data_IF_263832747266
#
_entry.id   IF_263832747266
#
_cell.length_a   1.000
_cell.length_b   1.000
_cell.length_c   1.000
_cell.angle_alpha   90.00
_cell.angle_beta   90.00
_cell.angle_gamma   90.00
#
_symmetry.space_group_name_H-M   'P 1'
#
loop_
_entity.id
_entity.type
_entity.pdbx_description
1 polymer ?
#
# COMPACT_ATOMS: atom_id res chain seq x y z
N UNK A 1 -40.93 -26.00 -17.40
CA UNK A 1 -40.82 -26.12 -16.17
C UNK A 1 -39.22 -26.25 -15.99
N UNK A 2 -38.79 -25.08 -15.90
CA UNK A 2 -38.89 -23.68 -15.40
C UNK A 2 -38.91 -23.86 -13.92
N UNK A 3 -38.44 -23.62 -12.85
CA UNK A 3 -37.25 -22.32 -12.53
C UNK A 3 -36.42 -22.99 -11.53
N UNK A 4 -34.97 -22.32 -11.35
CA UNK A 4 -34.41 -21.47 -10.47
C UNK A 4 -35.30 -21.40 -9.14
N UNK A 5 -33.45 -21.72 -8.59
CA UNK A 5 -33.02 -21.64 -7.32
C UNK A 5 -31.47 -21.38 -7.22
N UNK A 6 -31.46 -19.98 -7.62
CA UNK A 6 -30.92 -18.54 -6.27
C UNK A 6 -29.49 -19.09 -5.82
N UNK A 7 -29.12 -17.82 -5.84
CA UNK A 7 -28.90 -17.60 -4.48
C UNK A 7 -27.14 -18.21 -4.25
N UNK A 8 -26.05 -17.76 -5.11
CA UNK A 8 -24.57 -17.43 -3.97
C UNK A 8 -24.36 -16.22 -4.60
N UNK A 9 -25.46 -15.44 -3.91
CA UNK A 9 -24.83 -14.76 -2.69
C UNK A 9 -23.51 -14.42 -3.16
N UNK A 10 -22.68 -13.09 -3.58
CA UNK A 10 -21.67 -12.34 -3.14
C UNK A 10 -21.86 -11.83 -2.28
N UNK A 11 -21.64 -12.25 -0.65
CA UNK A 11 -20.91 -11.94 0.47
C UNK A 11 -20.17 -12.83 1.34
N UNK A 12 -18.76 -12.56 1.46
CA UNK A 12 -18.18 -12.57 2.88
C UNK A 12 -17.11 -12.59 2.05
N UNK A 13 -16.35 -11.45 1.68
CA UNK A 13 -14.99 -11.42 1.73
C UNK A 13 -14.37 -10.07 3.00
N UNK A 14 -15.10 -10.40 4.24
CA UNK A 14 -14.47 -9.39 4.48
C UNK A 14 -13.23 -9.43 4.99
N UNK A 15 -12.25 -8.85 4.33
CA UNK A 15 -10.87 -8.37 4.51
C UNK A 15 -10.20 -7.68 4.16
N UNK A 16 -11.08 -6.75 2.92
CA UNK A 16 -9.96 -6.19 2.10
C UNK A 16 -10.90 -4.69 2.06
N UNK A 17 -10.38 -4.00 3.21
CA UNK A 17 -11.06 -2.21 3.40
C UNK A 17 -10.56 -1.69 2.46
N UNK A 18 -10.80 -1.41 1.83
CA UNK A 18 -9.93 -0.46 0.12
C UNK A 18 -10.51 -0.43 -0.96
N UNK A 19 -10.71 0.23 -2.26
CA UNK A 19 -10.68 0.24 -3.40
C UNK A 19 -10.18 0.51 -3.97
N UNK A 20 -10.63 0.17 -5.66
CA UNK A 20 -9.39 0.22 -6.55
C UNK A 20 -10.08 1.39 -7.34
N UNK A 21 -8.70 2.40 -7.39
CA UNK A 21 -8.50 3.94 -8.24
C UNK A 21 -7.64 3.22 -9.39
N UNK A 22 -8.25 3.73 -10.74
CA UNK A 22 -7.81 3.70 -11.76
C UNK A 22 -6.97 5.08 -11.84
N UNK A 23 -5.67 5.43 -11.95
CA UNK A 23 -4.77 6.36 -11.86
C UNK A 23 -4.04 6.44 -13.31
N UNK A 24 -4.01 7.02 -14.18
CA UNK A 24 -3.37 6.96 -15.88
C UNK A 24 -3.42 5.69 -15.94
N UNK A 25 -4.10 4.93 -16.05
CA UNK A 25 -4.08 3.73 -16.62
C UNK A 25 -3.58 2.01 -15.38
N UNK A 26 -3.21 2.89 -14.58
CA UNK A 26 -2.69 1.94 -13.22
C UNK A 26 -3.70 1.86 -12.37
N UNK A 27 -3.90 0.90 -11.86
CA UNK A 27 -4.60 0.11 -10.95
C UNK A 27 -4.23 0.44 -9.51
N UNK A 28 -4.47 1.57 -8.94
CA UNK A 28 -3.90 1.31 -7.24
C UNK A 28 -5.04 1.02 -6.51
N UNK A 29 -4.66 0.13 -5.52
CA UNK A 29 -5.11 -0.68 -4.09
C UNK A 29 -4.86 0.13 -3.40
N UNK A 30 -6.36 1.10 -3.41
CA UNK A 30 -6.21 2.20 -2.01
C UNK A 30 -6.87 1.39 -0.64
N UNK A 31 -5.98 1.81 0.15
CA UNK A 31 -6.22 1.03 1.35
C UNK A 31 -7.47 1.88 2.45
N UNK A 32 -7.92 1.33 2.83
CA UNK A 32 -9.04 2.60 3.78
C UNK A 32 -8.13 2.66 5.19
N UNK A 33 -8.48 3.89 5.41
CA UNK A 33 -7.51 3.84 7.43
C UNK A 33 -8.25 2.68 8.20
N UNK A 34 -8.92 2.45 8.53
CA UNK A 34 -9.93 1.66 9.50
C UNK A 34 -9.88 0.24 8.99
N UNK A 35 -8.74 -0.03 8.28
CA UNK A 35 -8.14 -1.32 8.23
C UNK A 35 -7.00 -2.19 8.97
N UNK A 36 -6.49 -3.15 9.00
CA UNK A 36 -5.10 -3.66 9.67
C UNK A 36 -4.17 -2.86 9.66
N UNK A 37 -3.41 -3.12 10.30
CA UNK A 37 -2.19 -2.25 10.68
C UNK A 37 -1.19 -2.69 9.64
N UNK A 38 -0.33 -2.12 8.46
CA UNK A 38 0.75 -2.99 8.09
C UNK A 38 1.50 -2.89 9.13
N UNK A 39 2.11 -4.03 10.04
CA UNK A 39 3.23 -4.26 11.33
C UNK A 39 3.92 -5.19 10.83
N UNK A 40 3.69 -5.93 10.05
CA UNK A 40 4.66 -7.27 9.92
C UNK A 40 4.54 -7.64 8.32
N UNK A 41 4.96 -8.85 7.69
CA UNK A 41 5.89 -9.52 7.06
C UNK A 41 4.44 -10.01 6.47
N UNK A 42 3.38 -10.84 7.08
CA UNK A 42 1.96 -11.28 7.41
C UNK A 42 1.40 -10.17 6.46
N UNK A 43 0.78 -9.10 7.26
CA UNK A 43 0.22 -7.41 6.99
C UNK A 43 1.06 -7.33 5.19
N UNK A 44 2.02 -7.20 4.87
CA UNK A 44 2.44 -7.08 3.81
C UNK A 44 1.77 -8.24 2.62
N UNK A 45 2.26 -9.36 2.77
CA UNK A 45 1.92 -10.34 2.29
C UNK A 45 -0.05 -10.43 2.25
N UNK A 46 -0.88 -10.05 3.57
CA UNK A 46 -2.24 -10.21 2.75
C UNK A 46 -2.79 -8.93 1.79
N UNK A 47 -1.90 -7.78 1.90
CA UNK A 47 -2.17 -6.43 0.85
C UNK A 47 -1.54 -6.84 -0.30
N UNK A 48 -0.80 -7.71 -0.89
CA UNK A 48 -0.37 -8.50 -1.90
C UNK A 48 -1.12 -9.15 -2.03
N UNK A 49 -1.53 -9.75 -1.60
CA UNK A 49 -2.66 -10.89 -2.19
C UNK A 49 -4.00 -10.54 -2.47
N UNK A 50 -4.26 -9.47 -1.61
CA UNK A 50 -5.56 -8.38 -2.29
C UNK A 50 -5.03 -7.74 -3.59
N UNK A 51 -4.06 -7.08 -3.51
CA UNK A 51 -3.71 -6.27 -4.65
C UNK A 51 -3.55 -7.36 -5.91
N UNK A 52 -3.16 -8.46 -5.89
CA UNK A 52 -3.25 -9.76 -7.10
C UNK A 52 -4.63 -10.26 -7.31
N UNK A 53 -5.29 -10.45 -6.47
CA UNK A 53 -6.80 -10.38 -6.70
C UNK A 53 -8.16 -9.36 -7.10
N UNK A 54 -7.37 -8.41 -7.24
CA UNK A 54 -7.62 -7.21 -8.27
C UNK A 54 -7.33 -6.59 -9.17
N UNK A 55 -6.20 -7.31 -9.40
CA UNK A 55 -5.49 -6.61 -10.79
C UNK A 55 -4.75 -4.96 -10.13
N UNK A 56 -4.50 -5.30 -9.19
CA UNK A 56 -4.14 -3.70 -8.97
C UNK A 56 -1.95 -3.76 -8.70
N UNK A 57 -1.43 -2.94 -9.14
CA UNK A 57 0.13 -2.86 -9.60
C UNK A 57 0.33 -2.06 -8.74
N UNK A 58 -0.29 -1.24 -8.18
CA UNK A 58 0.54 -0.40 -6.56
C UNK A 58 -1.10 -0.38 -5.80
N UNK A 59 0.03 -0.74 -4.43
CA UNK A 59 -0.69 -0.34 -2.98
C UNK A 59 -0.39 0.74 -2.30
N UNK A 60 -1.71 1.39 -2.11
CA UNK A 60 -1.38 2.89 -1.12
C UNK A 60 -2.15 3.16 -0.14
N UNK A 61 -1.40 2.99 0.93
CA UNK A 61 -1.53 2.27 2.71
C UNK A 61 -0.95 3.76 3.35
N UNK A 62 -2.75 4.26 3.51
CA UNK A 62 -2.61 5.52 4.84
C UNK A 62 -1.22 5.38 5.98
N UNK A 63 -0.42 6.72 6.33
CA UNK A 63 -0.03 6.55 7.32
C UNK A 63 -0.31 6.27 8.89
N UNK A 64 -1.59 6.15 8.86
CA UNK A 64 -2.08 5.81 10.27
C UNK A 64 -2.06 3.93 9.72
N UNK A 65 -2.46 3.36 9.20
CA UNK A 65 -2.37 1.88 9.29
C UNK A 65 -0.72 1.36 9.05
N UNK A 66 0.31 2.43 8.91
CA UNK A 66 1.65 1.86 9.23
C UNK A 66 2.11 2.02 11.02
N UNK A 67 2.33 1.05 11.65
CA UNK A 67 2.84 0.88 12.78
C UNK A 67 4.11 1.87 12.85
N UNK A 68 3.96 2.19 14.21
CA UNK A 68 5.37 2.63 14.47
C UNK A 68 6.91 2.07 14.24
N UNK A 69 6.43 0.95 14.63
CA UNK A 69 7.59 -0.08 14.51
C UNK A 69 8.40 0.12 13.00
N UNK A 70 7.41 0.46 12.12
CA UNK A 70 7.97 0.70 10.59
C UNK A 70 9.05 2.05 10.54
N UNK A 71 8.96 2.55 10.97
CA UNK A 71 9.29 4.11 11.32
C UNK A 71 10.24 3.59 12.13
N UNK A 72 10.73 3.12 12.71
CA UNK A 72 12.22 2.68 13.49
C UNK A 72 12.59 1.53 13.04
N UNK A 73 13.53 2.04 11.73
CA UNK A 73 14.30 1.19 11.21
C UNK A 73 15.01 0.02 11.64
N UNK A 74 15.51 0.20 12.93
CA UNK A 74 16.50 -0.85 13.96
C UNK A 74 15.06 -2.13 13.94
N UNK A 75 13.93 -1.79 14.14
CA UNK A 75 12.97 -3.14 13.43
C UNK A 75 13.00 -3.86 13.33
N UNK A 76 13.67 -3.38 12.01
CA UNK A 76 13.55 -4.71 10.79
C UNK A 76 11.86 -4.56 10.03
N UNK A 77 11.02 -4.16 10.94
CA UNK A 77 9.80 -4.75 9.78
C UNK A 77 9.73 -3.67 8.59
N UNK A 78 10.35 -2.47 8.57
CA UNK A 78 10.51 -1.75 7.37
C UNK A 78 11.10 -2.14 6.40
N UNK A 79 12.27 -2.99 5.99
CA UNK A 79 12.78 -4.29 5.16
C UNK A 79 12.05 -5.08 4.92
N UNK A 80 11.58 -5.76 5.97
CA UNK A 80 11.24 -6.88 6.02
C UNK A 80 9.21 -6.78 5.14
N UNK A 81 8.65 -5.67 5.33
CA UNK A 81 7.38 -5.47 4.72
C UNK A 81 7.83 -5.08 3.14
N UNK A 82 8.85 -4.01 3.20
CA UNK A 82 9.36 -3.73 1.62
C UNK A 82 10.03 -4.79 0.75
N UNK A 83 10.80 -5.66 1.05
CA UNK A 83 11.57 -6.37 0.37
C UNK A 83 10.39 -7.23 -0.26
N UNK A 84 9.29 -7.75 0.51
CA UNK A 84 7.99 -8.30 -0.33
C UNK A 84 7.61 -7.63 -1.49
N UNK A 85 6.79 -6.16 -1.10
CA UNK A 85 6.11 -5.56 -2.05
C UNK A 85 7.78 -5.86 -3.46
N UNK A 86 8.85 -5.20 -3.03
CA UNK A 86 10.37 -5.42 -4.65
C UNK A 86 10.02 -7.29 -4.94
N UNK A 87 9.87 -7.92 -3.86
CA UNK A 87 10.00 -9.57 -4.44
C UNK A 87 8.76 -9.73 -5.21
N UNK A 88 7.52 -9.37 -4.74
CA UNK A 88 5.96 -9.64 -5.37
C UNK A 88 6.00 -8.49 -6.86
N UNK A 89 6.70 -7.67 -7.10
CA UNK A 89 7.10 -6.53 -8.09
C UNK A 89 5.46 -5.29 -8.12
N UNK A 90 5.44 -5.45 -6.66
CA UNK A 90 4.04 -4.20 -6.52
C UNK A 90 4.80 -3.60 -5.95
N UNK A 91 4.44 -2.15 -6.22
CA UNK A 91 4.84 -1.05 -5.69
C UNK A 91 4.17 -0.43 -4.61
N UNK A 92 4.64 -0.19 -3.40
CA UNK A 92 4.29 0.31 -1.90
C UNK A 92 4.20 1.66 -2.21
N UNK A 93 3.09 2.76 -1.83
CA UNK A 93 2.99 3.89 -1.39
C UNK A 93 2.08 4.05 0.29
N UNK A 94 3.13 4.40 0.96
CA UNK A 94 2.47 5.02 2.10
C UNK A 94 2.08 6.56 1.97
N UNK A 95 0.85 6.78 1.96
CA UNK A 95 0.16 7.87 1.66
C UNK A 95 -0.32 8.44 3.22
N UNK A 96 0.04 10.14 3.29
CA UNK A 96 0.07 10.55 4.79
C UNK A 96 1.28 11.40 4.89
N UNK A 97 1.61 12.37 5.70
CA UNK A 97 2.44 13.27 6.82
C UNK A 97 3.01 12.40 7.41
N UNK A 98 4.02 12.43 6.89
CA UNK A 98 5.57 11.06 7.62
C UNK A 98 6.60 12.64 8.28
N UNK A 99 6.23 13.80 8.05
CA UNK A 99 6.88 14.79 8.66
C UNK A 99 7.47 14.51 10.01
N UNK A 100 6.11 14.41 11.16
CA UNK A 100 6.68 14.16 12.18
C UNK A 100 8.13 12.91 13.08
N UNK A 101 7.49 11.80 12.10
CA UNK A 101 8.08 10.70 11.86
C UNK A 101 10.01 11.04 11.74
N UNK A 102 10.03 12.12 10.66
CA UNK A 102 11.30 12.26 9.89
C UNK A 102 12.12 13.45 10.52
N UNK A 103 11.62 14.21 11.27
CA UNK A 103 12.10 15.19 11.94
C UNK A 103 12.86 14.52 13.19
N UNK A 104 12.59 13.77 13.88
CA UNK A 104 13.19 12.69 15.18
C UNK A 104 14.23 12.05 14.60
N UNK A 105 14.36 11.95 13.50
CA UNK A 105 15.29 10.87 12.75
C UNK A 105 15.87 10.63 11.45
N UNK A 106 17.28 11.21 11.49
CA UNK A 106 18.12 11.43 10.28
C UNK A 106 18.02 10.24 9.56
N UNK A 107 18.42 8.86 9.79
CA UNK A 107 18.57 7.52 9.23
C UNK A 107 17.05 7.39 8.35
N UNK A 108 15.90 7.88 9.29
CA UNK A 108 14.63 7.90 8.55
C UNK A 108 14.47 8.71 7.70
N UNK A 109 14.88 9.91 7.61
CA UNK A 109 14.73 11.15 6.81
C UNK A 109 15.46 10.46 5.54
N UNK A 110 16.84 10.49 5.39
CA UNK A 110 17.35 9.66 4.52
C UNK A 110 17.23 8.39 3.62
N UNK A 111 16.40 7.72 4.28
CA UNK A 111 15.88 6.15 4.18
C UNK A 111 14.62 6.93 3.37
N UNK A 112 13.28 7.43 3.42
CA UNK A 112 12.45 8.31 3.07
C UNK A 112 13.01 8.98 1.72
N UNK A 113 14.00 9.70 1.74
CA UNK A 113 14.61 10.28 0.48
C UNK A 113 14.96 9.25 -0.53
N UNK A 114 15.76 8.40 -0.20
CA UNK A 114 16.13 7.50 -1.03
C UNK A 114 15.04 6.49 -1.67
N UNK A 115 14.38 6.08 -0.78
CA UNK A 115 13.11 4.76 -1.57
C UNK A 115 12.51 6.13 -2.10
N UNK A 116 12.00 7.06 -2.21
CA UNK A 116 11.31 8.43 -2.59
C UNK A 116 12.12 8.66 -4.26
N UNK A 117 13.39 8.12 -3.79
CA UNK A 117 14.00 8.27 -5.96
C UNK A 117 14.38 7.03 -6.31
N UNK A 118 13.77 6.07 -5.70
CA UNK A 118 13.43 4.31 -6.24
C UNK A 118 11.68 4.26 -6.96
N UNK A 119 11.47 3.19 -7.39
CA UNK A 119 10.81 2.49 -8.25
C UNK A 119 9.69 1.85 -7.84
N UNK A 120 10.05 1.64 -6.25
CA UNK A 120 9.18 0.64 -5.63
C UNK A 120 8.19 1.01 -4.26
N UNK A 121 9.18 1.70 -3.59
CA UNK A 121 8.65 2.54 -2.65
C UNK A 121 8.13 3.49 -2.40
N UNK A 122 7.09 4.18 -2.05
CA UNK A 122 7.31 5.69 -2.01
C UNK A 122 6.41 6.06 -1.04
N UNK A 123 6.91 7.52 -0.40
CA UNK A 123 6.14 8.31 0.84
C UNK A 123 5.72 9.45 0.25
N UNK A 124 4.49 9.48 -0.03
CA UNK A 124 3.72 10.64 -0.81
C UNK A 124 2.78 10.99 0.25
N UNK A 125 2.39 12.61 0.46
CA UNK A 125 1.77 13.48 1.48
C UNK A 125 0.00 13.26 0.99
N UNK A 126 -0.21 12.87 -0.66
CA UNK A 126 -1.51 12.63 -0.77
C UNK A 126 -1.78 11.85 -2.16
N UNK A 127 -2.85 11.49 -2.57
CA UNK A 127 -3.03 10.28 -3.81
C UNK A 127 -3.23 11.35 -5.41
N UNK A 128 -3.55 12.68 -5.38
CA UNK A 128 -3.09 13.59 -6.28
C UNK A 128 -1.49 13.40 -6.73
N UNK A 129 -0.43 13.44 -5.75
CA UNK A 129 1.15 13.11 -6.12
C UNK A 129 1.35 11.92 -6.31
N UNK A 130 0.22 10.99 -6.17
CA UNK A 130 0.61 9.68 -6.77
C UNK A 130 0.11 9.38 -7.81
N UNK A 131 -0.83 10.12 -8.23
CA UNK A 131 -1.20 10.47 -10.12
C UNK A 131 -0.14 10.89 -10.80
N UNK A 132 0.32 11.77 -10.17
CA UNK A 132 1.16 12.59 -11.22
C UNK A 132 2.15 11.89 -11.24
N UNK A 133 2.70 11.30 -10.60
CA UNK A 133 4.10 10.75 -9.94
C UNK A 133 3.69 9.51 -11.08
N UNK A 134 2.24 8.70 -11.18
CA UNK A 134 2.23 7.50 -12.20
C UNK A 134 1.97 7.87 -13.92
N UNK A 135 2.16 8.86 -13.61
CA UNK A 135 1.75 9.77 -15.35
C UNK A 135 3.00 9.45 -15.93
N UNK A 136 2.30 8.69 -17.09
CA UNK A 136 3.54 8.16 -18.45
C UNK A 136 4.06 9.35 -18.45
N UNK A 137 5.71 9.13 -18.96
CA UNK A 137 6.24 10.04 -19.79
C UNK A 137 5.74 9.91 -21.28
N UNK A 138 6.01 10.91 -21.88
CA UNK A 138 4.64 11.28 -23.35
C UNK A 138 6.06 11.32 -24.38
#
# INVERSE_FOLDING_TARGET
MATDESGLSTEEIALSTGDIVPLHGVNVLRCAPDGPPLDSEHAALDLIGDAFGRDAQVVAVPVERVAEEFFRLRSGIAGAVMQKFVTYRLRLVVVGDVSGHVADSTALRDFVHETNQGGHIWFLPDLDTLAERLRPAG
#
